data_IF_891791751343
#
_entry.id   IF_891791751343
#
_cell.length_a   1.000
_cell.length_b   1.000
_cell.length_c   1.000
_cell.angle_alpha   90.00
_cell.angle_beta   90.00
_cell.angle_gamma   90.00
#
_symmetry.space_group_name_H-M   'P 1'
#
loop_
_entity.id
_entity.type
_entity.pdbx_description
1 polymer ?
#
# COMPACT_ATOMS: atom_id res chain seq x y z
N UNK A 1 -25.21 -34.26 -19.27
CA UNK A 1 -23.74 -33.56 -19.60
C UNK A 1 -22.73 -33.46 -17.96
N UNK A 2 -23.13 -33.65 -16.51
CA UNK A 2 -22.75 -33.50 -15.93
C UNK A 2 -22.36 -34.99 -15.24
N UNK A 3 -23.38 -35.71 -15.39
CA UNK A 3 -23.20 -37.29 -14.95
C UNK A 3 -21.65 -37.97 -15.77
N UNK A 4 -21.76 -37.26 -17.33
CA UNK A 4 -20.19 -38.14 -18.15
C UNK A 4 -19.39 -37.22 -17.46
N UNK A 5 -19.04 -35.91 -17.25
CA UNK A 5 -18.15 -35.39 -16.52
C UNK A 5 -17.73 -36.18 -15.05
N UNK A 6 -18.41 -36.08 -14.36
CA UNK A 6 -18.60 -36.58 -13.01
C UNK A 6 -17.37 -38.17 -13.01
N UNK A 7 -18.38 -38.89 -14.04
CA UNK A 7 -17.31 -40.26 -14.21
C UNK A 7 -16.25 -39.90 -14.59
N UNK A 8 -15.84 -39.22 -15.80
CA UNK A 8 -14.07 -38.69 -16.46
C UNK A 8 -13.50 -38.27 -14.75
N UNK A 9 -13.76 -37.50 -14.27
CA UNK A 9 -13.02 -37.04 -13.10
C UNK A 9 -12.96 -38.05 -12.12
N UNK A 10 -13.99 -38.54 -12.24
CA UNK A 10 -13.87 -40.42 -10.99
C UNK A 10 -12.76 -40.91 -11.04
N UNK A 11 -12.63 -41.29 -12.65
CA UNK A 11 -11.97 -42.13 -13.27
C UNK A 11 -10.48 -41.58 -13.28
N UNK A 12 -10.11 -40.20 -13.87
CA UNK A 12 -8.87 -40.22 -13.71
C UNK A 12 -8.72 -39.35 -12.42
N UNK A 13 -8.85 -39.63 -11.64
CA UNK A 13 -8.70 -38.51 -10.53
C UNK A 13 -7.25 -38.28 -10.15
N UNK A 14 -6.48 -38.48 -9.99
CA UNK A 14 -5.27 -38.79 -9.77
C UNK A 14 -4.14 -37.54 -10.98
N UNK A 15 -4.71 -37.76 -12.45
CA UNK A 15 -4.44 -36.93 -13.67
C UNK A 15 -4.93 -35.26 -12.74
N UNK A 16 -6.05 -35.16 -12.35
CA UNK A 16 -6.29 -34.02 -11.72
C UNK A 16 -6.22 -33.40 -10.69
N UNK A 17 -5.55 -34.29 -9.87
CA UNK A 17 -4.89 -33.94 -8.38
C UNK A 17 -3.97 -33.06 -8.94
N UNK A 18 -2.80 -34.13 -9.84
CA UNK A 18 -2.06 -33.63 -10.77
C UNK A 18 -2.06 -31.92 -11.48
N UNK A 19 -3.00 -32.48 -11.83
CA UNK A 19 -3.21 -30.91 -12.97
C UNK A 19 -3.13 -29.73 -11.77
N UNK A 20 -3.93 -29.89 -10.58
CA UNK A 20 -4.13 -28.72 -9.97
C UNK A 20 -2.68 -28.28 -8.62
N UNK A 21 -1.97 -29.46 -8.53
CA UNK A 21 -1.38 -28.60 -7.84
C UNK A 21 -0.10 -28.35 -8.69
N UNK A 22 0.19 -29.27 -10.08
CA UNK A 22 0.89 -28.43 -10.97
C UNK A 22 0.62 -26.42 -11.17
N UNK A 23 -0.52 -26.51 -11.57
CA UNK A 23 -1.25 -25.13 -11.20
C UNK A 23 -1.43 -24.32 -10.64
N UNK A 24 -1.35 -25.30 -9.29
CA UNK A 24 -1.24 -24.14 -7.88
C UNK A 24 0.59 -23.71 -7.42
N UNK A 25 1.47 -24.87 -8.07
CA UNK A 25 2.88 -24.44 -8.01
C UNK A 25 2.69 -23.27 -8.98
N UNK A 26 2.60 -23.62 -10.36
CA UNK A 26 2.77 -22.50 -11.24
C UNK A 26 2.25 -21.05 -10.60
N UNK A 27 1.15 -21.02 -10.59
CA UNK A 27 0.67 -19.79 -10.07
C UNK A 27 1.12 -19.17 -8.74
N UNK A 28 1.87 -20.04 -7.83
CA UNK A 28 2.32 -19.75 -6.56
C UNK A 28 3.85 -19.13 -6.69
N UNK A 29 4.34 -19.83 -8.33
CA UNK A 29 5.65 -18.91 -8.35
C UNK A 29 5.57 -17.68 -8.78
N UNK A 30 4.78 -17.24 -10.00
CA UNK A 30 4.12 -15.82 -10.83
C UNK A 30 3.91 -15.02 -8.88
N UNK A 31 2.96 -15.69 -8.43
CA UNK A 31 2.36 -15.11 -7.01
C UNK A 31 3.85 -14.03 -6.16
N UNK A 32 4.97 -14.77 -6.65
CA UNK A 32 6.45 -13.84 -5.49
C UNK A 32 6.39 -12.66 -6.86
N UNK A 33 6.25 -12.36 -7.65
CA UNK A 33 6.88 -11.55 -8.65
C UNK A 33 5.45 -9.96 -8.69
N UNK A 34 4.35 -10.16 -8.22
CA UNK A 34 3.44 -9.09 -7.79
C UNK A 34 4.07 -8.22 -6.87
N UNK A 35 4.18 -7.24 -7.82
CA UNK A 35 4.29 -5.63 -6.39
C UNK A 35 3.60 -5.13 -6.17
N UNK A 36 3.88 -4.20 -5.05
CA UNK A 36 2.50 -3.29 -4.50
C UNK A 36 2.31 -2.25 -4.99
N UNK A 37 1.55 -1.72 -5.36
CA UNK A 37 1.82 -0.55 -6.23
C UNK A 37 1.75 1.06 -5.19
N UNK A 38 2.80 1.37 -5.41
CA UNK A 38 3.21 2.59 -4.33
C UNK A 38 2.03 3.71 -4.84
N UNK A 39 1.86 4.11 -6.12
CA UNK A 39 1.19 5.13 -6.85
C UNK A 39 -0.17 5.81 -6.03
N UNK A 40 -0.37 6.65 -5.95
CA UNK A 40 -2.03 7.27 -5.41
C UNK A 40 -2.92 6.52 -6.10
N UNK A 41 -4.03 5.80 -6.36
CA UNK A 41 -4.73 4.98 -6.97
C UNK A 41 -5.24 5.98 -8.18
N UNK A 42 -5.00 6.04 -9.14
CA UNK A 42 -5.39 7.21 -10.11
C UNK A 42 -7.51 6.48 -10.51
N UNK A 43 -8.39 7.16 -9.52
CA UNK A 43 -9.59 6.67 -9.78
C UNK A 43 -10.19 7.43 -11.35
N UNK A 44 -9.56 8.61 -11.57
CA UNK A 44 -10.09 9.17 -13.05
C UNK A 44 -9.35 8.26 -14.30
N UNK A 45 -10.46 8.52 -14.85
CA UNK A 45 -10.06 7.77 -16.38
C UNK A 45 -9.34 8.95 -16.66
N UNK A 46 -8.80 8.26 -17.18
CA UNK A 46 -7.44 9.02 -18.27
C UNK A 46 -8.03 9.88 -19.52
N UNK A 47 -8.95 10.07 -19.82
CA UNK A 47 -9.54 10.56 -20.98
C UNK A 47 -10.51 12.19 -19.81
N UNK A 48 -10.32 11.80 -18.40
CA UNK A 48 -11.07 12.99 -17.84
C UNK A 48 -10.44 13.92 -17.96
N UNK A 49 -11.36 15.25 -17.92
CA UNK A 49 -10.75 16.26 -18.77
C UNK A 49 -10.59 16.71 -17.03
N UNK A 50 -10.30 16.75 -15.96
CA UNK A 50 -9.81 17.53 -15.03
C UNK A 50 -8.49 16.22 -14.53
N UNK A 51 -8.51 14.98 -15.20
CA UNK A 51 -6.50 14.67 -15.06
C UNK A 51 -6.22 15.29 -16.09
N UNK A 52 -6.59 15.80 -17.11
CA UNK A 52 -5.79 16.19 -17.88
C UNK A 52 -4.99 17.39 -17.60
N UNK A 53 -6.02 18.68 -17.44
CA UNK A 53 -5.42 19.80 -16.75
C UNK A 53 -4.81 19.77 -15.64
N UNK A 54 -5.08 18.59 -14.74
CA UNK A 54 -4.46 18.16 -13.19
C UNK A 54 -2.65 18.17 -14.19
N UNK A 55 -2.87 16.92 -15.24
CA UNK A 55 -1.77 16.12 -15.88
C UNK A 55 -0.66 17.51 -16.30
N UNK A 56 -1.08 18.48 -16.93
CA UNK A 56 -1.02 19.62 -17.97
C UNK A 56 -0.03 20.50 -16.83
N UNK A 57 -0.87 20.75 -15.91
CA UNK A 57 -0.16 21.66 -14.32
C UNK A 57 0.65 21.15 -13.98
N UNK A 58 0.59 20.01 -13.46
CA UNK A 58 1.81 18.92 -13.42
C UNK A 58 3.28 18.96 -14.20
N UNK A 59 2.96 19.28 -15.63
CA UNK A 59 4.00 19.22 -16.52
C UNK A 59 4.91 20.25 -16.67
N UNK A 60 3.89 21.59 -16.29
CA UNK A 60 4.23 23.16 -15.85
C UNK A 60 5.08 23.22 -14.82
N UNK A 61 4.25 22.99 -13.82
CA UNK A 61 4.74 23.26 -12.62
C UNK A 61 4.95 22.51 -11.75
N UNK A 62 5.75 21.09 -12.25
CA UNK A 62 6.34 20.20 -11.34
C UNK A 62 5.24 19.86 -10.56
N UNK A 63 5.61 18.37 -9.99
CA UNK A 63 4.71 17.26 -8.91
C UNK A 63 4.55 17.75 -7.66
N UNK A 64 4.05 18.30 -6.84
CA UNK A 64 4.01 18.79 -5.22
C UNK A 64 3.52 17.47 -4.91
N UNK A 65 4.46 16.67 -4.59
CA UNK A 65 4.87 15.25 -3.87
C UNK A 65 6.22 14.96 -3.62
N UNK A 66 7.03 15.53 -3.97
CA UNK A 66 8.43 15.83 -3.10
C UNK A 66 8.64 16.29 -1.70
N UNK A 67 7.71 17.54 -1.20
CA UNK A 67 8.36 18.12 -0.13
C UNK A 67 7.87 17.01 1.21
N UNK A 68 8.62 16.89 2.19
CA UNK A 68 8.15 16.20 3.42
C UNK A 68 8.60 17.76 4.55
N UNK A 69 7.79 17.78 5.17
CA UNK A 69 8.08 19.11 6.01
C UNK A 69 7.77 18.48 7.66
N UNK A 70 8.74 18.72 8.00
CA UNK A 70 9.07 18.53 9.55
C UNK A 70 8.84 19.96 10.70
N UNK A 71 8.07 20.17 11.46
CA UNK A 71 7.72 20.91 12.34
C UNK A 71 7.74 20.82 13.63
N UNK A 72 8.20 21.87 14.33
CA UNK A 72 8.34 22.39 16.06
C UNK A 72 7.36 23.30 15.93
N UNK A 73 6.79 23.68 17.35
CA UNK A 73 5.91 24.40 17.63
C UNK A 73 6.37 24.64 19.18
N UNK A 74 7.48 24.61 19.44
CA UNK A 74 7.74 25.31 20.85
C UNK A 74 9.00 26.57 20.99
N UNK A 75 8.88 27.48 21.96
CA UNK A 75 9.87 28.45 21.94
C UNK A 75 10.95 27.94 22.46
N UNK A 76 11.02 26.58 23.29
CA UNK A 76 12.16 26.40 23.62
C UNK A 76 13.64 25.81 22.13
N UNK A 77 12.96 25.73 21.70
CA UNK A 77 14.07 25.25 19.71
C UNK A 77 14.88 26.40 19.84
N UNK A 78 14.31 27.86 20.48
CA UNK A 78 15.09 28.93 20.33
C UNK A 78 16.49 28.79 21.58
N UNK A 79 16.50 27.71 22.40
CA UNK A 79 17.08 27.82 23.01
C UNK A 79 18.90 27.34 22.47
N UNK A 80 20.12 27.97 23.14
CA UNK A 80 21.16 27.75 22.24
C UNK A 80 21.39 25.96 22.25
N UNK A 81 21.03 25.55 23.09
CA UNK A 81 21.46 23.84 23.08
C UNK A 81 20.41 22.97 21.91
N UNK A 82 19.34 23.67 22.02
CA UNK A 82 18.11 22.98 20.96
C UNK A 82 18.33 23.68 19.40
N UNK A 83 18.19 24.47 19.69
CA UNK A 83 18.70 24.98 18.49
C UNK A 83 19.97 24.03 17.51
N UNK A 84 21.39 23.81 18.50
CA UNK A 84 22.23 23.53 17.91
C UNK A 84 22.01 22.11 17.57
N UNK A 85 21.36 21.58 18.06
CA UNK A 85 20.81 19.37 17.82
C UNK A 85 19.68 20.00 16.80
N UNK A 86 19.19 21.13 16.45
CA UNK A 86 18.23 21.32 15.03
C UNK A 86 19.33 21.55 13.86
N UNK A 87 20.31 22.33 13.89
CA UNK A 87 20.80 23.02 13.04
C UNK A 87 21.94 21.28 12.05
N UNK A 88 22.31 20.70 13.47
CA UNK A 88 22.88 19.55 12.98
C UNK A 88 22.21 18.69 12.70
N UNK A 89 20.97 18.40 12.83
CA UNK A 89 19.57 16.97 12.29
C UNK A 89 19.37 18.23 10.99
N UNK A 90 19.58 19.12 10.77
CA UNK A 90 19.66 20.22 9.38
C UNK A 90 20.57 19.41 7.99
N UNK A 91 21.73 19.42 8.91
CA UNK A 91 23.04 19.01 8.07
C UNK A 91 22.82 17.28 8.16
N UNK A 92 22.52 16.64 9.39
CA UNK A 92 22.49 14.71 9.08
C UNK A 92 22.11 14.75 7.59
N UNK A 93 20.30 14.92 7.72
CA UNK A 93 19.40 15.03 6.70
C UNK A 93 19.80 15.23 5.26
N UNK A 94 20.79 16.23 4.90
CA UNK A 94 21.12 16.63 3.54
C UNK A 94 21.91 15.28 3.66
N UNK A 95 22.70 14.92 4.11
CA UNK A 95 23.90 13.81 4.12
C UNK A 95 22.90 12.35 3.50
N UNK A 96 21.85 12.16 3.96
CA UNK A 96 20.72 11.20 3.44
C UNK A 96 20.63 11.09 1.93
N UNK A 97 20.64 9.67 1.55
CA UNK A 97 20.61 9.56 0.19
C UNK A 97 19.01 9.63 -0.51
N UNK A 98 18.71 10.40 -1.39
CA UNK A 98 17.93 10.47 -1.97
C UNK A 98 16.73 12.10 -0.91
N UNK A 99 17.70 12.68 -0.04
CA UNK A 99 17.24 14.14 0.12
C UNK A 99 18.10 14.93 -0.75
N UNK A 100 17.55 15.69 -1.77
CA UNK A 100 18.24 16.57 -2.74
C UNK A 100 18.53 18.30 -1.90
N UNK A 101 17.51 18.53 -1.48
CA UNK A 101 17.71 19.48 -0.33
C UNK A 101 16.82 19.58 0.82
N UNK A 102 17.44 20.36 2.00
CA UNK A 102 17.18 20.61 3.09
C UNK A 102 16.72 22.32 3.02
N UNK A 103 15.69 23.01 3.52
CA UNK A 103 15.88 24.23 4.15
C UNK A 103 14.69 24.52 5.38
N UNK A 104 15.59 25.26 6.62
CA UNK A 104 15.17 25.48 7.38
C UNK A 104 15.71 26.63 7.88
N UNK A 105 14.90 27.28 9.25
CA UNK A 105 15.49 28.35 9.68
C UNK A 105 17.30 28.07 10.04
N UNK A 106 17.74 26.69 10.44
CA UNK A 106 19.39 26.98 10.37
C UNK A 106 20.13 27.05 9.43
N UNK A 107 19.35 26.99 7.92
CA UNK A 107 20.50 27.07 6.67
C UNK A 107 19.51 28.37 5.80
N UNK A 108 19.11 29.02 6.31
CA UNK A 108 18.00 30.08 5.27
C UNK A 108 19.42 31.31 4.56
N UNK A 109 18.98 31.74 3.18
CA UNK A 109 19.86 32.16 2.59
C UNK A 109 19.06 33.81 2.25
N UNK A 110 20.46 34.77 2.54
CA UNK A 110 19.94 36.11 2.08
C UNK A 110 20.64 36.46 0.77
N UNK A 111 19.74 37.88 0.49
CA UNK A 111 20.02 38.21 -1.12
C UNK A 111 20.54 39.76 -0.45
N UNK A 112 22.23 39.78 -1.22
CA UNK A 112 22.87 41.44 -0.80
C UNK A 112 22.76 41.44 -2.37
N UNK A 113 23.18 42.73 -2.41
CA UNK A 113 23.14 43.48 -3.53
C UNK A 113 24.72 43.52 -4.04
N UNK A 114 24.99 43.17 -5.18
CA UNK A 114 26.43 43.21 -6.01
C UNK A 114 26.20 44.49 -6.91
N UNK A 115 26.85 45.57 -6.22
CA UNK A 115 27.52 47.11 -6.64
C UNK A 115 28.19 46.85 -8.01
N UNK A 116 28.87 46.18 -7.87
CA UNK A 116 29.95 45.62 -9.44
C UNK A 116 29.33 45.21 -10.31
N UNK A 117 28.27 43.80 -10.28
CA UNK A 117 27.46 43.38 -11.17
C UNK A 117 26.35 43.67 -11.37
N UNK A 118 25.75 44.51 -10.79
CA UNK A 118 23.97 44.79 -10.29
C UNK A 118 23.76 43.43 -10.46
N UNK A 119 23.61 42.62 -9.76
CA UNK A 119 23.52 41.09 -9.49
C UNK A 119 22.83 41.16 -7.56
N UNK A 120 21.99 40.19 -7.48
CA UNK A 120 21.62 39.92 -6.60
C UNK A 120 22.28 38.24 -5.98
N UNK A 121 23.57 38.59 -5.05
CA UNK A 121 23.77 37.13 -4.58
C UNK A 121 23.46 36.86 -3.36
N UNK A 122 23.30 35.45 -3.41
CA UNK A 122 22.69 34.58 -2.17
C UNK A 122 24.13 34.44 -1.18
N UNK A 123 23.60 34.78 0.41
CA UNK A 123 24.50 34.66 1.03
C UNK A 123 24.12 34.10 2.78
N UNK A 124 24.60 32.95 3.22
CA UNK A 124 23.70 32.06 4.26
C UNK A 124 23.62 32.66 5.26
N UNK A 125 22.97 33.19 5.82
CA UNK A 125 22.55 34.21 7.02
C UNK A 125 23.12 32.99 8.00
N UNK A 126 23.06 32.15 7.94
CA UNK A 126 23.92 31.40 9.08
C UNK A 126 24.86 30.89 8.76
N UNK A 127 25.91 31.43 8.89
CA UNK A 127 27.41 30.90 7.80
C UNK A 127 27.75 29.96 8.72
N UNK A 128 27.79 29.73 9.86
CA UNK A 128 28.01 28.58 11.51
C UNK A 128 27.30 28.67 12.01
N UNK A 129 27.67 27.15 12.79
CA UNK A 129 27.20 26.77 14.25
C UNK A 129 27.05 28.04 15.14
N UNK A 130 25.76 28.53 15.90
CA UNK A 130 26.05 29.70 16.67
C UNK A 130 26.75 29.17 18.19
N UNK A 131 27.51 29.69 18.81
CA UNK A 131 28.46 29.52 20.05
C UNK A 131 27.81 30.01 21.23
N UNK A 132 27.06 30.99 21.35
CA UNK A 132 26.43 31.96 22.38
C UNK A 132 24.90 31.83 21.75
N UNK A 133 23.97 32.16 23.05
CA UNK A 133 22.63 32.57 22.83
C UNK A 133 22.58 33.71 22.45
N UNK A 134 23.49 34.95 22.57
CA UNK A 134 23.38 36.40 22.04
C UNK A 134 23.83 36.25 20.57
N UNK A 135 24.59 35.39 20.33
CA UNK A 135 24.83 34.98 18.66
C UNK A 135 23.49 34.49 17.54
N UNK A 136 23.23 33.65 18.76
CA UNK A 136 21.26 32.53 17.70
C UNK A 136 20.60 33.77 18.27
N UNK A 137 20.56 34.93 18.99
CA UNK A 137 19.09 35.53 18.84
C UNK A 137 19.42 36.64 17.63
N UNK A 138 20.53 37.62 17.87
CA UNK A 138 20.69 38.04 16.71
C UNK A 138 21.01 37.78 15.20
N UNK A 139 21.38 36.32 14.66
CA UNK A 139 20.61 35.83 13.46
C UNK A 139 19.53 35.21 13.52
N UNK A 140 18.65 34.94 14.69
CA UNK A 140 17.37 34.61 14.02
C UNK A 140 16.57 36.24 13.88
N UNK A 141 16.97 37.11 14.65
CA UNK A 141 16.64 38.37 14.29
C UNK A 141 16.74 38.93 13.07
N UNK A 142 17.31 38.57 12.17
CA UNK A 142 18.33 38.51 10.59
C UNK A 142 17.19 37.85 9.74
N UNK A 143 17.38 36.61 10.67
CA UNK A 143 16.08 35.46 9.34
C UNK A 143 14.62 36.16 9.50
N UNK A 144 14.35 37.14 10.65
CA UNK A 144 12.66 37.53 10.80
C UNK A 144 13.03 38.59 10.27
N UNK A 145 13.68 39.58 9.94
CA UNK A 145 14.28 40.32 8.73
C UNK A 145 13.97 40.14 7.15
N UNK A 146 13.42 38.87 7.13
CA UNK A 146 13.48 38.47 5.57
C UNK A 146 12.13 37.77 5.17
N UNK A 147 10.87 38.61 4.81
CA UNK A 147 9.69 38.54 5.15
C UNK A 147 9.07 37.42 4.01
N UNK A 148 9.85 36.96 3.06
CA UNK A 148 9.95 36.12 2.06
C UNK A 148 9.94 34.92 2.86
N UNK A 149 10.27 34.56 4.04
CA UNK A 149 10.52 33.21 5.16
C UNK A 149 9.05 33.09 6.07
N UNK A 150 8.10 33.91 5.69
CA UNK A 150 7.31 34.04 7.14
C UNK A 150 6.05 33.33 6.38
N UNK A 151 5.35 32.70 7.03
CA UNK A 151 5.01 31.65 6.36
C UNK A 151 5.14 30.30 5.64
N UNK A 152 6.41 30.01 5.50
CA UNK A 152 7.17 29.23 4.82
C UNK A 152 8.21 28.04 6.10
N UNK A 153 8.70 28.90 6.87
CA UNK A 153 9.89 28.40 7.52
C UNK A 153 9.69 28.78 9.40
N UNK A 154 9.41 30.11 8.88
CA UNK A 154 8.21 29.98 10.68
C UNK A 154 7.03 30.55 10.52
N UNK A 155 6.03 30.05 11.18
CA UNK A 155 4.62 31.18 11.41
C UNK A 155 4.76 32.57 11.41
N UNK A 156 3.47 33.64 11.75
CA UNK A 156 3.32 35.04 12.01
C UNK A 156 3.95 35.20 13.54
N UNK A 157 3.08 34.47 14.21
CA UNK A 157 3.44 34.59 15.62
C UNK A 157 4.96 34.03 16.10
N UNK A 158 5.70 33.64 15.40
CA UNK A 158 7.33 32.73 15.46
C UNK A 158 7.09 31.98 16.22
N UNK A 159 6.07 31.32 16.66
CA UNK A 159 6.26 29.86 17.48
C UNK A 159 6.31 28.45 16.77
N UNK A 160 5.79 28.71 15.70
CA UNK A 160 6.75 27.31 15.06
C UNK A 160 7.40 27.53 14.00
N UNK A 161 8.27 26.76 13.77
CA UNK A 161 9.57 26.49 12.74
C UNK A 161 9.72 25.02 12.23
N UNK A 162 9.69 25.65 10.36
CA UNK A 162 9.35 24.54 9.81
C UNK A 162 11.01 24.31 9.18
N UNK A 163 11.07 22.81 8.90
CA UNK A 163 12.25 22.37 7.88
C UNK A 163 11.75 21.35 6.66
N UNK A 164 11.89 22.24 5.59
CA UNK A 164 11.25 21.47 4.73
C UNK A 164 12.39 20.62 3.39
N UNK A 165 11.65 19.22 3.58
CA UNK A 165 12.86 17.99 2.85
C UNK A 165 12.70 17.78 1.44
N UNK A 166 13.27 18.37 0.33
CA UNK A 166 13.07 17.79 -1.12
C UNK A 166 13.79 16.49 -1.15
N UNK A 167 12.79 15.58 -1.28
CA UNK A 167 13.10 14.26 -1.48
C UNK A 167 13.16 13.78 -2.82
N UNK A 168 14.26 12.85 -3.27
CA UNK A 168 14.04 12.19 -4.89
C UNK A 168 13.05 11.42 -5.12
N UNK A 169 12.56 12.11 -5.99
CA UNK A 169 11.05 11.54 -7.11
C UNK A 169 11.29 9.81 -7.28
N UNK A 170 12.44 9.29 -7.88
CA UNK A 170 12.49 8.09 -8.45
C UNK A 170 12.78 7.13 -6.67
N UNK A 171 13.33 7.64 -5.89
CA UNK A 171 13.43 6.66 -4.78
C UNK A 171 12.04 6.58 -3.90
N UNK A 172 11.14 8.41 -4.33
CA UNK A 172 9.58 7.82 -3.48
C UNK A 172 8.59 7.21 -4.29
N UNK A 173 9.07 7.09 -5.89
CA UNK A 173 8.17 5.99 -6.57
C UNK A 173 8.69 4.40 -6.04
N UNK A 174 9.45 4.15 -5.94
CA UNK A 174 10.61 2.83 -5.33
C UNK A 174 9.98 1.88 -4.22
N UNK A 175 10.58 0.60 -4.41
CA UNK A 175 10.56 0.24 -3.28
C UNK A 175 11.14 0.36 -1.52
N UNK A 176 12.65 1.55 -2.51
CA UNK A 176 13.33 2.22 -1.53
C UNK A 176 12.94 3.16 -0.89
N UNK A 177 11.66 3.95 -1.00
CA UNK A 177 11.17 4.81 -0.23
C UNK A 177 11.00 4.64 0.94
N UNK A 178 10.61 3.01 1.56
CA UNK A 178 10.84 2.58 2.87
C UNK A 178 11.75 3.33 3.65
N UNK A 179 13.04 2.64 2.95
CA UNK A 179 14.16 3.38 3.55
C UNK A 179 14.49 4.30 3.99
N UNK A 180 14.06 4.77 2.61
CA UNK A 180 14.56 6.90 2.89
C UNK A 180 13.51 7.13 4.05
N UNK A 181 12.44 6.80 4.23
CA UNK A 181 11.62 7.17 5.50
C UNK A 181 12.50 6.95 6.55
N UNK A 182 12.80 5.38 7.14
CA UNK A 182 13.15 4.66 7.92
C UNK A 182 14.79 6.06 8.55
N UNK A 183 15.67 6.09 7.48
CA UNK A 183 16.85 6.95 7.67
C UNK A 183 16.37 7.85 8.05
N UNK A 184 15.12 8.79 7.79
CA UNK A 184 14.28 10.18 8.04
C UNK A 184 14.59 10.23 9.40
N UNK A 185 13.84 8.85 9.69
CA UNK A 185 13.08 8.95 11.44
C UNK A 185 13.99 8.80 11.65
N UNK A 186 15.15 7.91 11.53
CA UNK A 186 16.11 7.56 12.65
C UNK A 186 16.82 9.10 12.74
N UNK A 187 17.48 9.99 11.58
CA UNK A 187 17.72 11.59 12.63
C UNK A 187 17.17 12.16 13.21
N UNK A 188 16.14 11.90 12.66
CA UNK A 188 14.78 12.83 13.65
C UNK A 188 14.85 12.25 14.96
N UNK A 189 14.99 10.80 15.37
CA UNK A 189 15.17 10.14 16.59
C UNK A 189 16.27 10.57 17.62
N UNK A 190 17.20 10.73 16.50
CA UNK A 190 18.57 11.28 17.55
C UNK A 190 18.30 12.63 17.52
N UNK A 191 17.69 13.22 17.25
CA UNK A 191 16.90 14.93 17.13
C UNK A 191 16.12 14.86 18.94
N UNK A 192 15.20 13.99 18.82
CA UNK A 192 14.25 13.75 19.67
C UNK A 192 15.03 13.21 21.16
N UNK A 193 16.05 12.40 20.87
CA UNK A 193 16.75 11.84 22.23
C UNK A 193 17.76 12.82 22.89
N UNK A 194 18.18 13.89 22.24
CA UNK A 194 19.12 14.80 22.60
C UNK A 194 17.82 16.30 22.80
N UNK A 195 16.53 16.44 22.78
CA UNK A 195 15.69 17.50 22.46
C UNK A 195 14.48 17.34 23.49
N UNK A 196 14.22 17.80 24.05
CA UNK A 196 12.29 17.38 24.75
C UNK A 196 11.41 18.07 24.41
N UNK A 197 11.47 18.56 22.72
CA UNK A 197 10.74 19.11 22.07
C UNK A 197 9.87 17.61 20.85
N UNK A 198 8.81 18.54 20.81
CA UNK A 198 8.01 17.60 19.90
C UNK A 198 7.68 17.86 18.42
N UNK A 199 7.96 16.92 17.39
CA UNK A 199 7.99 17.04 15.75
C UNK A 199 6.91 16.15 15.64
N UNK A 200 6.16 17.27 14.48
CA UNK A 200 5.31 17.33 13.70
C UNK A 200 5.92 16.89 12.01
N UNK A 201 4.90 16.09 11.58
CA UNK A 201 5.35 15.15 10.40
C UNK A 201 3.94 15.85 9.53
N UNK A 202 4.48 16.28 7.82
CA UNK A 202 3.54 16.48 6.90
C UNK A 202 4.18 16.56 5.33
N UNK A 203 3.43 16.98 4.78
CA UNK A 203 3.94 16.46 3.22
C UNK A 203 3.36 15.12 2.49
N UNK A 204 3.15 15.07 0.97
CA UNK A 204 2.67 13.88 0.42
C UNK A 204 3.57 12.53 0.79
N UNK A 205 4.90 12.49 0.99
CA UNK A 205 6.05 11.61 0.73
C UNK A 205 5.64 10.92 1.94
N UNK A 206 5.49 11.36 3.29
CA UNK A 206 5.19 11.19 4.45
C UNK A 206 4.20 10.49 5.04
N UNK A 207 2.95 10.91 3.87
CA UNK A 207 1.72 10.88 4.16
C UNK A 207 1.66 9.01 3.50
N UNK A 208 2.17 9.45 1.64
CA UNK A 208 2.25 8.31 1.54
C UNK A 208 2.91 6.79 2.02
N UNK A 209 3.83 7.23 2.55
CA UNK A 209 4.32 6.20 2.97
C UNK A 209 4.28 5.71 4.28
N UNK A 210 3.52 6.50 5.05
CA UNK A 210 2.84 5.93 6.34
C UNK A 210 1.44 5.18 5.71
N UNK A 211 0.47 5.96 5.31
CA UNK A 211 -0.17 4.83 4.41
C UNK A 211 -0.11 3.75 3.58
N UNK A 212 1.14 3.35 2.67
CA UNK A 212 0.96 2.23 1.93
C UNK A 212 1.67 0.98 3.23
N UNK A 213 2.64 1.54 3.97
CA UNK A 213 2.89 0.44 5.56
C UNK A 213 1.58 0.44 5.82
N UNK A 214 1.22 0.64 6.57
CA UNK A 214 -0.16 0.77 6.91
C UNK A 214 -1.24 -0.50 6.13
N UNK A 215 -1.63 0.05 5.22
CA UNK A 215 -2.54 -0.64 4.11
C UNK A 215 -1.90 -2.03 4.00
N UNK A 216 -0.64 -2.18 4.21
CA UNK A 216 0.12 -3.66 3.67
C UNK A 216 -0.11 -4.19 4.80
N UNK A 217 0.17 -4.01 6.01
CA UNK A 217 -0.06 -4.39 7.19
C UNK A 217 -1.81 -4.90 7.92
N UNK A 218 -2.63 -3.64 7.15
CA UNK A 218 -3.67 -4.19 7.59
C UNK A 218 -4.60 -5.36 6.17
N UNK A 219 -3.93 -5.45 5.17
CA UNK A 219 -4.23 -6.60 4.23
C UNK A 219 -3.90 -7.89 4.90
N UNK A 220 -2.71 -7.64 5.79
CA UNK A 220 -2.50 -9.12 6.12
C UNK A 220 -3.04 -9.28 7.54
N UNK A 221 -3.15 -8.81 8.38
CA UNK A 221 -4.37 -8.64 9.42
C UNK A 221 -5.65 -9.26 8.85
N UNK A 222 -6.15 -9.11 7.56
CA UNK A 222 -7.33 -8.97 7.19
C UNK A 222 -7.20 -10.31 6.51
N UNK A 223 -6.26 -11.22 6.03
CA UNK A 223 -6.42 -12.20 5.28
C UNK A 223 -6.22 -13.46 6.83
N UNK A 224 -5.67 -12.69 7.61
CA UNK A 224 -5.32 -13.76 8.80
C UNK A 224 -6.82 -13.80 9.48
N UNK A 225 -7.31 -13.15 9.51
CA UNK A 225 -8.48 -12.87 10.43
C UNK A 225 -9.92 -13.42 9.72
N UNK A 226 -9.48 -13.37 7.99
CA UNK A 226 -10.39 -14.07 7.43
C UNK A 226 -10.32 -15.72 7.22
N UNK A 227 -9.11 -16.01 7.14
CA UNK A 227 -8.65 -17.49 7.64
C UNK A 227 -9.40 -18.12 8.87
N UNK A 228 -8.74 -17.31 9.98
CA UNK A 228 -9.19 -17.80 11.00
C UNK A 228 -10.86 -17.86 11.39
N UNK A 229 -11.29 -16.73 11.31
CA UNK A 229 -12.61 -16.54 11.26
C UNK A 229 -13.46 -17.87 10.63
N UNK A 230 -13.18 -17.83 9.40
CA UNK A 230 -13.69 -18.65 8.59
C UNK A 230 -13.22 -20.33 8.92
N UNK A 231 -12.18 -20.73 9.20
CA UNK A 231 -11.97 -21.72 10.10
C UNK A 231 -12.52 -22.17 11.27
N UNK A 232 -13.02 -21.23 11.91
CA UNK A 232 -13.91 -21.41 13.08
C UNK A 232 -15.11 -22.01 12.73
N UNK A 233 -15.95 -20.89 11.47
CA UNK A 233 -17.52 -21.06 10.99
C UNK A 233 -16.86 -22.80 10.59
N UNK A 234 -16.42 -22.96 9.56
CA UNK A 234 -16.16 -24.27 9.28
C UNK A 234 -16.08 -25.34 10.40
N UNK A 235 -15.00 -25.09 10.89
CA UNK A 235 -15.35 -26.02 12.10
C UNK A 235 -16.50 -26.28 13.04
N UNK A 236 -17.55 -25.29 13.43
CA UNK A 236 -18.74 -25.33 14.09
C UNK A 236 -19.46 -25.92 13.18
N UNK A 237 -19.30 -25.28 12.00
CA UNK A 237 -20.66 -26.43 11.04
C UNK A 237 -20.18 -27.91 10.88
N UNK A 238 -19.20 -28.12 10.54
CA UNK A 238 -19.08 -29.30 10.07
C UNK A 238 -18.56 -30.43 11.68
N UNK A 239 -17.99 -29.62 12.46
CA UNK A 239 -17.76 -30.64 13.78
C UNK A 239 -16.59 -31.16 13.21
N UNK A 240 -15.90 -31.19 12.32
CA UNK A 240 -14.73 -32.05 11.94
C UNK A 240 -13.77 -30.97 11.34
N UNK A 241 -12.40 -31.41 11.94
CA UNK A 241 -10.87 -30.60 11.71
C UNK A 241 -11.02 -31.09 10.40
N UNK A 242 -11.15 -32.35 9.96
CA UNK A 242 -10.51 -32.91 8.62
C UNK A 242 -11.58 -32.19 7.33
N UNK A 243 -12.72 -32.14 7.59
CA UNK A 243 -13.81 -31.42 6.74
C UNK A 243 -13.32 -29.91 6.53
N UNK A 244 -13.02 -28.98 7.22
CA UNK A 244 -12.83 -27.77 7.85
C UNK A 244 -10.83 -27.02 6.88
N UNK A 245 -10.17 -28.23 6.98
CA UNK A 245 -8.93 -28.49 6.79
C UNK A 245 -9.04 -28.92 5.01
N UNK A 246 -9.93 -29.21 4.77
CA UNK A 246 -9.58 -29.50 3.01
C UNK A 246 -10.74 -28.65 2.77
N UNK A 247 -12.04 -28.49 3.12
CA UNK A 247 -12.13 -26.37 3.04
C UNK A 247 -11.30 -25.73 2.74
N UNK A 248 -10.66 -25.26 3.52
CA UNK A 248 -9.50 -24.54 4.01
C UNK A 248 -8.23 -24.59 2.30
N UNK A 249 -8.01 -25.55 2.38
CA UNK A 249 -7.10 -26.35 1.08
C UNK A 249 -7.56 -25.48 0.00
N UNK A 250 -8.62 -25.45 -0.54
CA UNK A 250 -9.39 -25.48 -1.55
C UNK A 250 -9.45 -23.92 -1.81
N UNK A 251 -9.83 -23.18 -0.99
CA UNK A 251 -10.44 -22.36 -0.91
C UNK A 251 -8.70 -21.08 -0.92
N UNK A 252 -7.85 -21.48 -0.16
CA UNK A 252 -6.43 -20.89 -0.21
C UNK A 252 -5.83 -21.85 -1.47
N UNK A 253 -6.20 -22.37 -2.28
CA UNK A 253 -5.48 -22.73 -3.73
C UNK A 253 -6.26 -21.49 -4.87
N UNK A 254 -7.36 -21.43 -4.44
CA UNK A 254 -8.13 -20.16 -5.14
C UNK A 254 -7.33 -18.67 -5.50
N UNK A 255 -7.25 -18.84 -3.59
CA UNK A 255 -6.28 -17.59 -3.50
C UNK A 255 -5.23 -17.33 -4.24
N UNK A 256 -4.17 -18.53 -4.38
CA UNK A 256 -2.93 -18.33 -4.64
C UNK A 256 -3.13 -17.93 -6.64
N UNK A 257 -4.02 -19.19 -7.15
CA UNK A 257 -4.30 -18.94 -8.36
C UNK A 257 -4.65 -17.58 -8.50
N UNK A 258 -5.66 -16.76 -8.01
CA UNK A 258 -6.09 -15.40 -7.85
C UNK A 258 -5.08 -14.21 -8.37
N UNK A 259 -4.70 -14.47 -7.15
CA UNK A 259 -2.71 -13.81 -7.02
C UNK A 259 -1.70 -13.97 -8.25
N UNK A 260 -1.27 -15.11 -8.18
CA UNK A 260 -0.94 -15.50 -9.52
C UNK A 260 -1.01 -15.19 -11.40
N UNK A 261 -2.78 -15.37 -11.13
CA UNK A 261 -2.96 -14.70 -12.53
C UNK A 261 -2.97 -12.90 -12.48
N UNK A 262 -3.32 -12.50 -11.09
CA UNK A 262 -3.30 -10.66 -11.56
C UNK A 262 -1.40 -10.97 -11.59
N UNK A 263 -0.32 -11.82 -11.35
CA UNK A 263 1.37 -11.37 -11.10
C UNK A 263 1.57 -11.48 -12.69
N UNK A 264 0.67 -12.54 -13.94
CA UNK A 264 0.80 -13.00 -14.75
C UNK A 264 0.62 -11.79 -15.95
N UNK A 265 -0.49 -11.63 -15.32
CA UNK A 265 -1.29 -9.97 -16.19
C UNK A 265 -0.49 -8.71 -15.76
N UNK A 266 0.87 -8.43 -15.21
CA UNK A 266 1.57 -7.65 -14.62
C UNK A 266 1.09 -6.47 -14.46
N UNK A 267 0.13 -6.89 -13.14
CA UNK A 267 -1.36 -5.95 -12.64
C UNK A 267 -0.58 -5.81 -10.73
N UNK A 268 -0.18 -4.77 -10.63
CA UNK A 268 0.20 -4.10 -9.24
C UNK A 268 -1.02 -5.03 -8.24
N UNK A 269 -0.53 -5.06 -7.01
CA UNK A 269 -1.34 -5.08 -5.65
C UNK A 269 -1.82 -3.72 -5.68
N UNK A 270 -2.90 -3.49 -5.87
CA UNK A 270 -3.40 -1.78 -5.43
C UNK A 270 -4.59 -1.93 -4.10
N UNK A 271 -4.71 -1.02 -3.29
CA UNK A 271 -5.46 -0.86 -2.40
C UNK A 271 -7.18 -2.18 -2.37
N UNK A 272 -7.72 -1.77 -4.20
CA UNK A 272 -8.68 -2.80 -4.12
C UNK A 272 -8.53 -3.98 -4.61
N UNK A 273 -7.45 -4.51 -5.58
CA UNK A 273 -6.94 -5.67 -5.69
C UNK A 273 -6.49 -6.31 -4.65
N UNK A 274 -5.59 -5.77 -3.27
CA UNK A 274 -5.55 -6.51 -2.10
C UNK A 274 -6.51 -7.35 -1.60
N UNK A 275 -8.09 -6.55 -1.32
CA UNK A 275 -9.13 -7.05 -1.36
C UNK A 275 -9.42 -8.58 -1.62
N UNK A 276 -8.69 -8.94 -2.83
CA UNK A 276 -8.90 -10.21 -3.66
C UNK A 276 -9.05 -11.33 -2.60
N UNK A 277 -8.12 -11.62 -1.69
CA UNK A 277 -7.38 -12.94 -0.93
C UNK A 277 -8.99 -13.29 -0.11
N UNK A 278 -9.10 -11.80 0.99
CA UNK A 278 -10.14 -12.22 1.78
C UNK A 278 -11.86 -12.29 0.93
N UNK A 279 -11.71 -11.60 -0.29
CA UNK A 279 -13.25 -11.91 -0.61
C UNK A 279 -13.21 -13.02 -1.66
N UNK A 280 -12.43 -13.87 -1.88
CA UNK A 280 -12.01 -15.43 -2.34
C UNK A 280 -12.45 -16.34 -1.27
N UNK A 281 -11.48 -15.98 -0.31
CA UNK A 281 -11.97 -16.63 1.22
C UNK A 281 -13.84 -16.79 0.70
N UNK A 282 -14.28 -15.92 1.15
CA UNK A 282 -15.63 -15.50 1.94
C UNK A 282 -16.66 -16.19 0.56
N UNK A 283 -16.40 -15.86 -0.58
CA UNK A 283 -17.10 -16.49 -2.07
C UNK A 283 -17.14 -18.42 -1.36
N UNK A 284 -15.90 -18.69 -1.72
CA UNK A 284 -15.12 -20.64 -1.48
C UNK A 284 -15.74 -20.98 -0.77
N UNK A 285 -16.26 -20.68 0.51
CA UNK A 285 -16.56 -21.05 1.57
C UNK A 285 -18.44 -21.32 1.20
N UNK A 286 -19.09 -21.04 0.96
CA UNK A 286 -20.57 -21.45 0.46
C UNK A 286 -20.31 -22.86 -0.50
N UNK A 287 -19.29 -22.57 -1.13
CA UNK A 287 -19.27 -23.57 -2.12
C UNK A 287 -18.78 -25.29 -0.99
N UNK A 288 -17.66 -24.91 -0.73
CA UNK A 288 -17.32 -26.01 -0.12
C UNK A 288 -18.27 -26.97 1.21
N UNK A 289 -19.64 -25.96 2.28
CA UNK A 289 -20.02 -26.39 2.76
C UNK A 289 -21.20 -27.07 2.07
N UNK A 290 -21.86 -26.73 0.97
CA UNK A 290 -23.06 -27.55 0.16
C UNK A 290 -22.59 -28.79 -0.32
N UNK A 291 -21.13 -28.68 -0.84
CA UNK A 291 -20.71 -29.68 -1.49
C UNK A 291 -20.33 -31.16 -0.77
N UNK A 292 -19.97 -30.79 0.25
CA UNK A 292 -19.66 -31.40 1.90
C UNK A 292 -20.80 -32.17 2.40
N UNK A 293 -21.81 -31.02 2.69
CA UNK A 293 -22.59 -31.52 3.20
C UNK A 293 -23.77 -32.21 2.93
N UNK A 294 -23.94 -32.14 1.03
CA UNK A 294 -24.53 -32.95 0.08
C UNK A 294 -24.61 -34.25 -0.01
N UNK A 295 -23.14 -34.26 -0.02
CA UNK A 295 -21.76 -35.55 -0.08
C UNK A 295 -22.11 -36.37 1.11
N UNK A 296 -22.51 -35.89 2.56
CA UNK A 296 -22.82 -36.67 3.88
C UNK A 296 -24.31 -36.92 3.56
N UNK A 297 -25.10 -36.23 3.00
CA UNK A 297 -26.32 -36.62 2.74
C UNK A 297 -26.89 -37.54 2.06
N UNK A 298 -26.06 -37.79 0.81
CA UNK A 298 -26.15 -39.04 -0.34
C UNK A 298 -25.72 -40.13 0.29
N UNK A 299 -24.55 -40.15 1.25
CA UNK A 299 -23.64 -41.41 1.60
C UNK A 299 -24.30 -41.98 2.53
N UNK A 300 -24.99 -41.34 3.52
CA UNK A 300 -25.64 -41.70 4.65
C UNK A 300 -26.94 -42.37 4.05
N UNK A 301 -27.54 -42.00 2.79
CA UNK A 301 -28.44 -42.79 1.75
C UNK A 301 -28.14 -43.57 1.32
N UNK A 302 -27.04 -43.81 0.91
CA UNK A 302 -26.43 -45.29 -0.05
C UNK A 302 -25.57 -45.88 0.42
N UNK A 303 -25.04 -45.23 1.41
CA UNK A 303 -23.82 -46.33 2.02
C UNK A 303 -22.40 -46.38 0.92
N UNK A 304 -22.45 -45.53 0.06
CA UNK A 304 -21.30 -46.19 -1.17
C UNK A 304 -21.30 -44.75 -1.73
N UNK A 305 -19.61 -44.75 -1.39
CA UNK A 305 -18.98 -43.11 -1.58
C UNK A 305 -18.80 -43.04 -2.40
N UNK A 306 -18.64 -43.32 -3.57
CA UNK A 306 -18.40 -42.79 -5.29
C UNK A 306 -19.84 -42.84 -5.61
N UNK A 307 -20.86 -43.62 -5.62
CA UNK A 307 -22.38 -43.17 -5.94
C UNK A 307 -22.72 -42.26 -5.11
N UNK A 308 -22.49 -41.45 -3.99
CA UNK A 308 -22.89 -40.11 -3.28
C UNK A 308 -21.76 -38.85 -4.12
N UNK A 309 -20.60 -39.23 -4.17
CA UNK A 309 -20.03 -38.13 -4.68
C UNK A 309 -20.58 -38.03 -6.27
N UNK A 310 -20.73 -39.11 -7.21
CA UNK A 310 -21.37 -38.81 -8.63
C UNK A 310 -22.70 -37.92 -8.16
N UNK A 311 -23.88 -38.26 -7.08
CA UNK A 311 -24.83 -37.85 -7.11
C UNK A 311 -25.13 -35.91 -6.64
N UNK A 312 -24.03 -35.86 -5.83
CA UNK A 312 -23.32 -34.45 -5.32
C UNK A 312 -23.20 -33.69 -6.31
N UNK A 313 -22.17 -33.97 -7.05
CA UNK A 313 -21.83 -33.47 -8.13
C UNK A 313 -22.74 -32.99 -9.63
N UNK A 314 -23.33 -33.76 -9.52
CA UNK A 314 -25.15 -34.09 -10.28
C UNK A 314 -25.92 -33.34 -10.02
N UNK A 315 -25.96 -33.16 -8.75
CA UNK A 315 -27.17 -32.19 -8.12
C UNK A 315 -27.04 -30.68 -7.86
N UNK A 316 -25.65 -30.65 -7.66
CA UNK A 316 -25.24 -29.44 -6.49
C UNK A 316 -24.05 -28.37 -7.92
N UNK A 317 -23.63 -29.45 -8.84
CA UNK A 317 -22.35 -28.51 -9.26
C UNK A 317 -22.87 -27.64 -10.63
N UNK A 318 -24.08 -27.78 -10.89
CA UNK A 318 -24.58 -26.69 -11.67
C UNK A 318 -25.39 -25.76 -10.83
N UNK A 319 -25.70 -25.61 -9.62
CA UNK A 319 -25.48 -24.64 -9.08
C UNK A 319 -24.87 -23.67 -8.44
N UNK A 320 -23.60 -24.44 -8.16
CA UNK A 320 -22.36 -23.49 -7.73
C UNK A 320 -21.93 -23.19 -9.36
N UNK A 321 -21.55 -23.83 -9.94
CA UNK A 321 -21.16 -23.41 -11.63
C UNK A 321 -21.66 -21.83 -12.05
N UNK A 322 -23.16 -22.32 -11.89
CA UNK A 322 -24.13 -20.86 -12.19
C UNK A 322 -23.79 -19.92 -11.00
N UNK A 323 -23.98 -20.22 -9.81
CA UNK A 323 -23.72 -19.41 -9.00
C UNK A 323 -22.30 -18.38 -9.07
N UNK A 324 -21.28 -19.25 -9.50
CA UNK A 324 -19.86 -18.63 -9.56
C UNK A 324 -19.79 -17.80 -10.82
N UNK A 325 -20.08 -18.29 -11.82
CA UNK A 325 -20.55 -17.84 -13.25
C UNK A 325 -21.06 -16.25 -12.75
N UNK A 326 -22.33 -16.36 -12.46
CA UNK A 326 -23.25 -15.27 -11.85
C UNK A 326 -22.41 -13.88 -11.46
N UNK A 327 -21.60 -14.27 -10.25
CA UNK A 327 -20.87 -13.60 -9.48
C UNK A 327 -19.83 -13.50 -10.46
N UNK A 328 -19.04 -14.08 -10.88
CA UNK A 328 -17.72 -14.02 -11.84
C UNK A 328 -17.89 -12.14 -13.29
N UNK A 329 -19.52 -12.69 -13.64
CA UNK A 329 -20.03 -11.77 -14.99
C UNK A 329 -19.99 -10.60 -14.07
N UNK A 330 -20.62 -10.69 -12.74
CA UNK A 330 -21.09 -8.79 -12.12
C UNK A 330 -19.66 -8.24 -11.81
N UNK A 331 -18.29 -9.21 -11.32
CA UNK A 331 -17.37 -8.40 -11.54
C UNK A 331 -16.82 -8.21 -12.75
N UNK A 332 -16.86 -8.60 -13.83
CA UNK A 332 -16.66 -8.60 -15.31
C UNK A 332 -17.31 -7.75 -15.81
N UNK A 333 -18.45 -6.89 -15.02
CA UNK A 333 -18.86 -5.75 -15.87
C UNK A 333 -17.81 -4.45 -15.24
N UNK A 334 -16.85 -4.43 -14.59
CA UNK A 334 -16.15 -3.72 -14.53
C UNK A 334 -14.68 -3.28 -15.21
N UNK A 335 -14.49 -4.37 -16.16
CA UNK A 335 -14.13 -4.26 -17.52
C UNK A 335 -14.55 -3.29 -18.41
N UNK A 336 -15.95 -3.00 -18.28
CA UNK A 336 -16.47 -2.03 -19.35
C UNK A 336 -16.29 -0.70 -18.75
N UNK A 337 -15.69 -0.43 -17.58
CA UNK A 337 -15.21 1.23 -16.78
C UNK A 337 -14.50 1.65 -17.27
N UNK A 338 -13.98 2.90 -17.32
CA UNK A 338 -13.15 3.73 -18.08
C UNK A 338 -11.78 3.73 -16.93
N UNK A 339 -11.99 3.59 -15.87
CA UNK A 339 -11.00 3.10 -14.99
C UNK A 339 -10.34 2.09 -14.85
N UNK A 340 -8.78 2.09 -15.55
CA UNK A 340 -8.22 0.65 -14.95
C UNK A 340 -7.99 0.34 -13.92
N UNK A 341 -8.09 1.23 -12.68
CA UNK A 341 -7.85 0.36 -11.23
C UNK A 341 -9.14 -0.59 -11.51
N UNK A 342 -10.27 -0.20 -11.68
CA UNK A 342 -11.65 -0.88 -11.45
C UNK A 342 -11.60 -2.05 -12.63
N UNK A 343 -11.22 -1.64 -14.21
CA UNK A 343 -10.27 -2.96 -15.28
C UNK A 343 -9.88 -4.16 -14.56
N UNK A 344 -8.49 -3.76 -14.01
CA UNK A 344 -7.73 -4.55 -13.30
C UNK A 344 -8.43 -5.75 -12.27
N UNK A 345 -8.83 -4.57 -11.43
CA UNK A 345 -9.71 -5.49 -9.93
C UNK A 345 -10.75 -6.36 -10.85
N UNK A 346 -11.84 -5.86 -12.11
CA UNK A 346 -12.76 -6.37 -12.30
C UNK A 346 -12.22 -7.81 -13.16
N UNK A 347 -11.23 -7.63 -13.76
CA UNK A 347 -10.60 -9.17 -14.39
C UNK A 347 -9.51 -10.38 -13.81
N UNK A 348 -9.15 -9.69 -12.75
CA UNK A 348 -8.43 -10.39 -11.51
C UNK A 348 -9.71 -11.28 -10.79
N UNK A 349 -10.94 -10.75 -10.28
CA UNK A 349 -12.07 -10.96 -9.26
C UNK A 349 -12.55 -11.76 -10.68
N UNK A 350 -12.89 -11.69 -11.45
CA UNK A 350 -13.77 -12.60 -12.47
C UNK A 350 -13.05 -13.68 -12.39
N UNK A 351 -11.59 -13.87 -12.90
CA UNK A 351 -10.82 -15.24 -13.05
C UNK A 351 -10.79 -15.74 -11.65
N UNK A 352 -10.56 -14.99 -10.74
CA UNK A 352 -10.48 -15.77 -9.39
C UNK A 352 -11.45 -16.36 -8.87
N UNK A 353 -12.42 -15.70 -8.96
CA UNK A 353 -13.80 -16.31 -8.50
C UNK A 353 -14.47 -17.72 -9.70
N UNK A 354 -14.06 -17.70 -11.06
CA UNK A 354 -14.30 -19.04 -11.90
C UNK A 354 -12.71 -19.98 -11.08
N UNK A 355 -11.85 -19.87 -10.23
CA UNK A 355 -10.81 -21.06 -9.99
C UNK A 355 -11.52 -21.15 -8.87
N UNK A 356 -12.67 -20.72 -8.01
CA UNK A 356 -13.18 -21.34 -7.31
C UNK A 356 -14.13 -22.39 -6.77
#
# INVERSE_FOLDING_TARGET
>A
MWESFSSFILRQRVLFIFIIVALTAFFGYHSRTVKMSYEMAQMLPEADSTLQVFNQFKSQFGQDGSIMVIGVKDDQLYELKNFKEWYQLSKRLKEVEGIDKVVSMANVYGLEKDKVNKRLVPYPVIAREPQSQIELDSVINQVYQLPFYEGFIYSEDKKTTLMALTLDRELLDSKDRKSLMDDVHKEIDIFLANTELHVRYSGLPFIRANNTTKVSDEIKLFILLAVLITSLILLLFFRSFKAMLFSMVIVLVGVVWSVGIQAILGFDITILTGLMPPLIIVIGIPNCIFIINKYHQEYKRHGNKVKALKTTINKIGNAIFLTNTTTSLGFGTFIFTDSTILIEFGIVATFGILSV
#
